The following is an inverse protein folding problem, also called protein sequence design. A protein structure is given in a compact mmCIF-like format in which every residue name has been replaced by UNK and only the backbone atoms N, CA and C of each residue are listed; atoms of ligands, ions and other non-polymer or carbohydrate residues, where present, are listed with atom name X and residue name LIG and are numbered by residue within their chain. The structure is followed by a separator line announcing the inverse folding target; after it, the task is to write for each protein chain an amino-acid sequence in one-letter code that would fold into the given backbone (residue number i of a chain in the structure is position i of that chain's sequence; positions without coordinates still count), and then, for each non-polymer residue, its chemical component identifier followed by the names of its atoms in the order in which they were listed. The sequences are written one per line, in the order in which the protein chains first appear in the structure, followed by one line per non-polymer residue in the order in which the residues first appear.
data_IF_341347152057
#
_entry.id   IF_341347152057
#
_cell.length_a   1.000
_cell.length_b   1.000
_cell.length_c   1.000
_cell.angle_alpha   90.00
_cell.angle_beta   90.00
_cell.angle_gamma   90.00
#
_symmetry.space_group_name_H-M   'P 1'
#
loop_
_entity.id
_entity.type
_entity.pdbx_description
1 polymer ?
#
# COMPACT_ATOMS: atom_id res chain seq x y z
N UNK A 1 -28.08 14.14 -22.11
CA UNK A 1 -27.22 13.07 -21.97
C UNK A 1 -27.65 13.12 -20.22
N UNK A 2 -28.91 12.01 -20.27
CA UNK A 2 -29.55 11.83 -18.82
C UNK A 2 -28.23 11.25 -17.62
N UNK A 3 -28.08 12.55 -16.58
CA UNK A 3 -27.92 12.34 -15.61
C UNK A 3 -27.38 11.36 -14.59
N UNK A 4 -28.81 10.31 -14.47
CA UNK A 4 -28.26 8.96 -14.24
C UNK A 4 -27.40 8.08 -15.00
N UNK A 5 -27.57 8.23 -16.15
CA UNK A 5 -26.33 7.63 -17.16
C UNK A 5 -25.23 8.26 -16.84
N UNK A 6 -24.72 9.22 -17.04
CA UNK A 6 -23.62 10.09 -16.61
C UNK A 6 -22.92 9.28 -14.76
N UNK A 7 -23.84 9.34 -14.39
CA UNK A 7 -23.95 9.00 -12.79
C UNK A 7 -23.03 7.71 -12.82
N UNK A 8 -23.85 6.82 -13.10
CA UNK A 8 -23.85 5.07 -13.29
C UNK A 8 -22.39 5.05 -14.16
N UNK A 9 -21.81 5.88 -14.78
CA UNK A 9 -20.87 5.50 -15.59
C UNK A 9 -19.67 6.26 -14.92
N UNK A 10 -19.87 7.18 -14.08
CA UNK A 10 -18.63 7.74 -13.07
C UNK A 10 -18.28 6.51 -11.71
N UNK A 11 -19.44 5.98 -11.85
CA UNK A 11 -19.70 4.79 -10.27
C UNK A 11 -18.73 3.60 -10.82
N UNK A 12 -19.12 3.43 -12.88
CA UNK A 12 -18.36 2.37 -13.17
C UNK A 12 -16.86 1.86 -13.59
N UNK A 13 -16.66 3.24 -13.76
CA UNK A 13 -15.12 3.98 -13.76
C UNK A 13 -14.24 3.96 -12.42
N UNK A 14 -15.17 4.60 -11.44
CA UNK A 14 -14.74 4.33 -10.35
C UNK A 14 -14.10 2.85 -9.77
N UNK A 15 -15.17 1.92 -9.94
CA UNK A 15 -14.83 0.63 -9.81
C UNK A 15 -13.57 -0.22 -10.22
N UNK A 16 -13.77 0.34 -11.88
CA UNK A 16 -12.53 0.17 -12.62
C UNK A 16 -11.14 0.62 -12.32
N UNK A 17 -11.13 1.88 -11.43
CA UNK A 17 -9.96 2.51 -11.23
C UNK A 17 -9.08 1.77 -9.64
N UNK A 18 -10.42 1.41 -8.96
CA UNK A 18 -10.22 0.66 -7.99
C UNK A 18 -9.57 -0.52 -8.53
N UNK A 19 -10.17 -1.93 -8.63
CA UNK A 19 -9.50 -2.79 -9.64
C UNK A 19 -8.38 -2.72 -10.32
N UNK A 20 -8.07 -1.79 -10.75
CA UNK A 20 -7.17 -2.01 -11.50
C UNK A 20 -5.65 -1.37 -10.45
N UNK A 21 -5.95 -0.53 -9.74
CA UNK A 21 -5.15 -0.35 -8.57
C UNK A 21 -4.65 -1.57 -7.73
N UNK A 22 -5.60 -2.08 -7.75
CA UNK A 22 -5.01 -3.52 -6.72
C UNK A 22 -4.56 -4.39 -7.73
N UNK A 23 -4.89 -4.30 -8.67
CA UNK A 23 -3.50 -5.59 -9.55
C UNK A 23 -2.54 -4.69 -9.88
N UNK A 24 -2.14 -3.29 -9.90
CA UNK A 24 -0.85 -2.58 -10.11
C UNK A 24 -0.06 -3.28 -8.75
N UNK A 25 -0.67 -2.54 -7.64
CA UNK A 25 -0.48 -2.62 -6.13
C UNK A 25 0.11 -4.15 -6.12
N UNK A 26 -0.83 -5.45 -6.83
CA UNK A 26 -0.76 -6.49 -6.45
C UNK A 26 1.13 -7.42 -7.10
N UNK A 27 1.55 -6.72 -8.04
CA UNK A 27 2.85 -6.44 -8.67
C UNK A 27 3.75 -5.87 -7.79
N UNK A 28 3.40 -4.99 -7.04
CA UNK A 28 4.88 -3.79 -6.45
C UNK A 28 5.89 -4.97 -5.60
N UNK A 29 5.46 -5.81 -5.08
CA UNK A 29 6.11 -6.60 -4.13
C UNK A 29 7.37 -7.10 -5.13
N UNK A 30 6.76 -7.61 -6.18
CA UNK A 30 7.32 -8.54 -6.96
C UNK A 30 8.97 -7.55 -7.71
N UNK A 31 7.91 -6.35 -8.74
CA UNK A 31 9.24 -5.63 -9.16
C UNK A 31 10.18 -5.18 -7.46
N UNK A 32 9.78 -4.91 -6.37
CA UNK A 32 10.52 -4.02 -5.46
C UNK A 32 11.67 -5.41 -5.22
N UNK A 33 11.21 -6.50 -5.30
CA UNK A 33 11.97 -7.99 -4.94
C UNK A 33 13.37 -7.87 -5.84
N UNK A 34 13.08 -7.91 -7.06
CA UNK A 34 14.02 -7.67 -8.21
C UNK A 34 14.65 -6.62 -8.04
N UNK A 35 14.67 -5.08 -7.61
CA UNK A 35 15.35 -4.72 -7.33
C UNK A 35 16.15 -4.55 -5.99
N UNK A 36 15.54 -4.90 -4.78
CA UNK A 36 16.30 -5.46 -3.59
C UNK A 36 17.12 -6.23 -3.70
N UNK A 37 17.56 -7.29 -5.12
CA UNK A 37 18.65 -8.30 -5.50
C UNK A 37 19.95 -7.33 -5.39
N UNK A 38 19.76 -6.18 -5.93
CA UNK A 38 20.81 -5.41 -6.35
C UNK A 38 20.94 -3.93 -5.36
N UNK A 39 20.84 -3.77 -4.59
CA UNK A 39 20.29 -2.40 -3.85
C UNK A 39 20.17 -3.04 -2.18
N UNK A 40 20.38 -1.94 -1.57
CA UNK A 40 19.39 -1.53 -0.31
C UNK A 40 18.08 -1.46 -0.71
N UNK A 41 17.58 -1.48 0.79
CA UNK A 41 15.80 -0.98 0.74
C UNK A 41 15.70 0.26 0.85
N UNK A 42 16.69 1.06 1.34
CA UNK A 42 16.83 2.41 1.17
C UNK A 42 16.91 3.18 -0.09
N UNK A 43 17.78 2.34 -0.53
CA UNK A 43 18.04 2.87 -2.42
C UNK A 43 17.13 2.73 -3.31
N UNK A 44 16.80 2.07 -2.99
CA UNK A 44 15.61 1.29 -3.50
C UNK A 44 14.01 1.98 -3.57
N UNK A 45 13.76 2.27 -2.32
CA UNK A 45 12.25 3.08 -1.92
C UNK A 45 12.90 4.28 -2.60
N UNK A 46 14.09 5.03 -2.41
CA UNK A 46 14.69 6.25 -3.21
C UNK A 46 14.05 6.50 -4.26
N UNK A 47 14.56 5.57 -5.33
CA UNK A 47 14.72 5.59 -6.35
C UNK A 47 13.06 5.31 -7.40
N UNK A 48 12.44 4.21 -6.04
CA UNK A 48 11.20 3.65 -6.68
C UNK A 48 10.32 5.31 -6.54
N UNK A 49 10.22 6.23 -5.05
CA UNK A 49 9.77 7.18 -5.36
C UNK A 49 10.43 8.23 -5.97
N UNK A 50 11.70 8.50 -6.87
CA UNK A 50 12.30 9.35 -7.64
C UNK A 50 11.58 9.22 -8.88
N UNK A 51 11.16 7.99 -9.63
CA UNK A 51 10.23 7.60 -10.99
C UNK A 51 8.89 8.11 -10.42
N UNK A 52 8.17 7.94 -9.46
CA UNK A 52 6.71 8.30 -8.91
C UNK A 52 7.18 9.59 -8.99
N UNK A 53 7.78 10.72 -8.44
CA UNK A 53 7.30 12.23 -8.51
C UNK A 53 7.32 12.25 -9.97
N UNK A 54 8.26 11.54 -10.85
CA UNK A 54 8.61 11.91 -12.63
C UNK A 54 7.05 11.81 -13.31
N UNK A 55 6.20 10.59 -12.61
CA UNK A 55 5.23 10.00 -13.22
C UNK A 55 4.14 10.94 -12.51
N UNK A 56 4.16 12.12 -11.61
CA UNK A 56 3.43 13.10 -10.93
C UNK A 56 3.46 14.29 -11.33
N UNK A 57 4.89 14.64 -11.43
CA UNK A 57 5.28 15.66 -12.43
C UNK A 57 4.46 17.05 -13.09
N UNK A 58 3.35 15.82 -14.22
CA UNK A 58 2.08 16.87 -14.58
C UNK A 58 1.62 17.16 -14.01
N UNK A 59 1.16 16.55 -13.06
CA UNK A 59 -0.05 17.04 -12.09
C UNK A 59 0.56 17.80 -11.21
N UNK A 60 1.62 17.86 -10.56
CA UNK A 60 2.45 19.27 -9.75
C UNK A 60 2.27 20.46 -10.76
N UNK A 61 2.35 20.46 -11.68
CA UNK A 61 2.72 21.54 -12.94
C UNK A 61 1.64 22.48 -12.95
N UNK A 62 0.33 21.08 -13.50
CA UNK A 62 -1.01 21.90 -13.72
C UNK A 62 -2.39 22.15 -12.62
N UNK A 63 -1.49 21.36 -11.45
CA UNK A 63 -2.88 21.47 -10.58
C UNK A 63 -2.03 22.19 -9.01
N UNK A 64 -1.88 23.37 -9.04
CA UNK A 64 -1.95 24.49 -7.87
C UNK A 64 -2.90 24.22 -6.67
N UNK A 65 -2.44 24.01 -5.36
CA UNK A 65 -3.32 24.04 -4.46
C UNK A 65 -2.45 25.75 -3.46
N UNK A 66 -3.50 25.77 -2.82
CA UNK A 66 -2.95 26.38 -1.25
C UNK A 66 -3.40 26.21 -0.35
N UNK A 67 -2.84 25.26 0.50
CA UNK A 67 -3.07 24.57 1.89
C UNK A 67 -3.07 25.66 2.62
N UNK A 68 -4.24 25.42 3.86
CA UNK A 68 -3.57 26.07 4.95
C UNK A 68 -2.71 25.41 5.91
N UNK A 69 -2.80 26.14 7.37
CA UNK A 69 -1.72 25.65 7.98
C UNK A 69 -1.71 24.27 8.14
N UNK A 70 -3.20 24.42 8.56
CA UNK A 70 -3.91 22.71 8.94
C UNK A 70 -3.71 21.75 8.31
N UNK A 71 -4.28 22.13 6.98
CA UNK A 71 -4.23 20.86 5.54
C UNK A 71 -2.63 20.74 5.32
N UNK A 72 -1.64 21.70 5.52
CA UNK A 72 -0.06 21.31 5.50
C UNK A 72 0.56 20.80 6.75
N UNK A 73 -0.12 20.68 7.91
CA UNK A 73 0.27 19.50 9.17
C UNK A 73 -0.10 18.44 8.64
N UNK A 74 -1.76 17.76 7.67
CA UNK A 74 -1.88 16.68 7.79
C UNK A 74 -1.58 16.40 6.70
N UNK A 75 -1.02 17.01 5.83
CA UNK A 75 -0.18 16.69 4.44
C UNK A 75 0.89 16.12 4.43
N UNK A 76 1.56 17.08 5.52
CA UNK A 76 3.08 16.13 6.16
C UNK A 76 2.83 15.12 6.71
N UNK A 77 2.21 14.99 7.88
CA UNK A 77 1.67 13.85 8.23
C UNK A 77 1.33 12.09 7.74
N UNK A 78 0.54 12.50 6.54
CA UNK A 78 -0.02 11.59 5.31
C UNK A 78 0.98 11.43 4.71
N UNK A 79 2.00 12.70 4.17
CA UNK A 79 2.91 11.87 3.58
C UNK A 79 4.39 11.56 3.99
N UNK A 80 4.79 11.55 5.40
CA UNK A 80 5.72 11.00 6.43
C UNK A 80 5.30 9.33 6.76
N UNK A 81 3.81 9.05 6.77
CA UNK A 81 3.09 8.01 6.85
C UNK A 81 3.28 7.00 5.87
N UNK A 82 2.74 7.09 4.85
CA UNK A 82 2.58 7.29 3.57
C UNK A 82 3.97 6.68 2.36
N UNK A 83 4.87 7.31 3.30
CA UNK A 83 6.66 7.38 2.27
C UNK A 83 7.79 6.57 2.74
N UNK A 84 8.05 8.03 3.75
CA UNK A 84 9.24 7.21 4.18
C UNK A 84 9.23 5.94 5.31
N UNK A 85 8.09 5.79 5.93
CA UNK A 85 7.80 5.02 7.49
C UNK A 85 7.08 3.69 6.71
N UNK A 86 6.13 4.09 5.67
CA UNK A 86 5.65 2.59 4.88
C UNK A 86 6.59 1.88 4.55
N UNK A 87 6.85 2.62 3.74
CA UNK A 87 7.94 1.56 2.53
C UNK A 87 8.74 1.77 3.25
N UNK A 88 9.77 2.19 4.16
CA UNK A 88 10.98 1.73 4.53
C UNK A 88 10.75 0.50 5.82
N UNK A 89 9.66 0.58 6.62
CA UNK A 89 9.08 -0.55 7.16
C UNK A 89 8.60 -1.62 6.61
N UNK A 90 7.80 -2.16 5.53
CA UNK A 90 7.59 -3.04 4.75
C UNK A 90 8.48 -3.38 3.71
N UNK A 91 9.87 -2.56 3.44
CA UNK A 91 10.63 -3.63 2.54
C UNK A 91 11.76 -4.25 3.29
N UNK A 92 11.75 -3.41 4.12
CA UNK A 92 12.78 -4.08 5.44
C UNK A 92 12.22 -5.38 5.78
N UNK A 93 10.69 -5.09 5.60
CA UNK A 93 10.22 -6.26 6.37
C UNK A 93 10.23 -7.56 5.00
N UNK A 94 9.93 -7.24 3.95
CA UNK A 94 10.17 -7.96 2.64
C UNK A 94 11.85 -8.67 2.93
N UNK A 95 12.87 -7.82 3.08
CA UNK A 95 14.04 -8.83 3.02
C UNK A 95 14.35 -9.98 3.97
N UNK A 96 12.99 -9.58 5.06
CA UNK A 96 13.05 -10.45 6.07
C UNK A 96 11.99 -11.58 5.83
N UNK A 97 10.88 -11.76 5.05
CA UNK A 97 10.24 -12.62 4.48
C UNK A 97 10.08 -12.30 3.18
N UNK A 98 9.16 -13.31 2.23
CA UNK A 98 8.75 -13.70 1.32
C UNK A 98 7.82 -12.72 0.31
N UNK A 99 7.52 -12.74 -0.21
CA UNK A 99 6.63 -11.82 -1.66
C UNK A 99 5.50 -12.31 -1.32
N UNK A 100 5.28 -13.56 -1.40
CA UNK A 100 3.70 -14.61 -1.00
C UNK A 100 3.42 -14.26 0.35
N UNK A 101 4.60 -13.99 1.44
CA UNK A 101 3.71 -14.45 2.70
C UNK A 101 3.49 -12.74 2.72
N UNK A 102 4.57 -11.29 2.87
CA UNK A 102 4.30 -10.19 2.53
C UNK A 102 2.75 -10.19 1.75
N UNK A 103 2.37 -10.63 1.11
CA UNK A 103 1.09 -10.06 0.07
C UNK A 103 -0.09 -10.49 0.96
N UNK A 104 0.16 -11.94 1.26
CA UNK A 104 -1.07 -12.38 1.97
C UNK A 104 -1.20 -11.75 3.53
N UNK A 105 -0.24 -10.78 3.93
CA UNK A 105 -0.56 -9.95 5.23
C UNK A 105 -1.17 -8.68 4.42
N UNK A 106 -0.98 -8.04 3.83
CA UNK A 106 -1.53 -7.11 2.95
C UNK A 106 -2.92 -7.27 2.74
N UNK A 107 -3.66 -8.39 2.56
CA UNK A 107 -4.89 -8.77 2.89
C UNK A 107 -5.51 -8.68 4.25
N UNK A 108 -4.77 -8.42 4.96
CA UNK A 108 -5.81 -7.98 6.61
C UNK A 108 -6.11 -6.25 6.42
N UNK A 109 -5.32 -5.68 5.02
CA UNK A 109 -5.27 -3.93 5.33
C UNK A 109 -7.20 -3.82 4.89
N UNK A 110 -8.01 -4.60 4.52
CA UNK A 110 -9.59 -4.13 4.92
C UNK A 110 -10.15 -4.11 5.89
N UNK A 111 -10.11 -5.02 6.46
CA UNK A 111 -10.35 -5.71 8.19
C UNK A 111 -9.42 -4.47 9.24
N UNK A 112 -8.24 -4.18 9.02
CA UNK A 112 -7.93 -3.31 9.82
C UNK A 112 -8.61 -1.66 9.67
N UNK A 113 -9.17 -1.27 8.22
CA UNK A 113 -9.47 -0.06 8.08
C UNK A 113 -11.00 -0.19 8.20
N UNK A 114 -12.18 -0.79 8.53
CA UNK A 114 -13.18 -1.29 9.34
C UNK A 114 -13.15 -1.03 10.73
N UNK A 115 -11.82 -1.90 11.28
CA UNK A 115 -11.32 -1.64 12.98
C UNK A 115 -11.66 -0.15 13.06
N UNK A 116 -10.43 0.53 12.20
CA UNK A 116 -10.27 2.09 12.89
C UNK A 116 -11.32 2.89 12.13
N UNK A 117 -11.89 2.47 11.46
CA UNK A 117 -13.64 3.16 11.03
C UNK A 117 -14.35 3.09 12.43
N UNK A 118 -14.48 2.10 12.73
CA UNK A 118 -15.08 1.55 13.92
C UNK A 118 -15.04 2.02 15.18
N UNK A 119 -13.84 2.58 15.42
CA UNK A 119 -13.00 3.17 16.61
C UNK A 119 -12.59 4.89 16.17
N UNK A 120 -12.32 5.10 15.45
CA UNK A 120 -12.02 6.82 15.43
C UNK A 120 -13.30 7.26 14.27
N UNK A 121 -14.12 6.48 13.83
CA UNK A 121 -15.84 7.43 13.52
C UNK A 121 -16.96 6.90 13.98
N UNK A 122 -16.80 6.29 14.68
CA UNK A 122 -18.04 5.53 15.72
C UNK A 122 -18.92 4.51 14.79
N UNK A 123 -18.30 3.64 14.30
CA UNK A 123 -19.12 3.02 13.27
C UNK A 123 -19.28 1.64 14.05
N UNK A 124 -20.14 1.32 14.15
CA UNK A 124 -20.76 -0.09 15.11
C UNK A 124 -20.47 -1.31 13.96
N UNK A 125 -19.44 -1.89 14.72
CA UNK A 125 -19.33 -3.18 13.69
C UNK A 125 -19.83 -4.55 14.22
N UNK A 126 -21.04 -4.62 13.60
CA UNK A 126 -21.78 -5.78 14.07
C UNK A 126 -21.15 -7.22 14.11
N UNK A 127 -21.61 -8.05 14.49
CA UNK A 127 -20.96 -9.47 15.24
C UNK A 127 -20.33 -10.45 14.13
N UNK A 128 -20.93 -9.90 12.92
CA UNK A 128 -20.13 -10.47 11.76
C UNK A 128 -18.87 -9.68 11.23
N UNK A 129 -18.95 -8.85 11.67
CA UNK A 129 -17.77 -7.29 11.31
C UNK A 129 -16.58 -8.05 12.57
N UNK A 130 -17.08 -8.43 13.82
CA UNK A 130 -16.25 -8.70 14.43
C UNK A 130 -15.48 -10.47 14.70
N UNK A 131 -16.44 -11.27 14.15
CA UNK A 131 -16.27 -12.29 13.48
C UNK A 131 -14.73 -12.45 12.16
N UNK A 132 -14.89 -11.75 10.84
CA UNK A 132 -14.01 -11.52 10.16
C UNK A 132 -13.01 -10.53 10.70
N UNK A 133 -12.79 -9.94 11.84
CA UNK A 133 -11.83 -9.23 12.13
C UNK A 133 -11.14 -10.28 13.44
N UNK A 134 -11.53 -11.19 14.13
CA UNK A 134 -11.35 -12.58 14.58
C UNK A 134 -10.47 -13.15 13.24
N UNK A 135 -10.81 -13.59 12.52
CA UNK A 135 -10.78 -14.64 11.13
C UNK A 135 -9.49 -14.19 10.34
N UNK A 136 -9.47 -12.78 10.27
CA UNK A 136 -8.42 -12.20 9.43
C UNK A 136 -7.40 -12.21 10.46
N UNK A 137 -7.34 -12.11 11.77
CA UNK A 137 -6.02 -12.05 13.05
C UNK A 137 -5.74 -13.04 13.42
N UNK A 138 -6.73 -14.57 13.13
CA UNK A 138 -6.34 -15.63 13.22
C UNK A 138 -5.45 -16.30 11.96
N UNK A 139 -6.22 -15.40 10.78
CA UNK A 139 -5.33 -15.77 9.37
C UNK A 139 -4.05 -15.09 9.01
N UNK A 140 -3.46 -14.65 9.60
CA UNK A 140 -2.77 -13.87 9.68
C UNK A 140 -1.74 -14.44 10.69
N UNK A 141 -2.07 -14.56 11.73
CA UNK A 141 -1.50 -15.47 12.70
C UNK A 141 -1.24 -16.97 12.10
N UNK A 142 -1.56 -17.54 11.23
CA UNK A 142 -1.35 -19.30 10.83
C UNK A 142 -0.60 -18.94 9.53
N UNK A 143 -0.58 -17.59 9.13
CA UNK A 143 0.45 -17.19 7.91
C UNK A 143 1.85 -17.11 8.31
N UNK A 144 1.76 -16.24 9.41
CA UNK A 144 3.12 -16.24 10.38
C UNK A 144 3.46 -17.33 10.82
N UNK A 145 3.20 -18.48 11.21
CA UNK A 145 3.35 -19.63 12.17
C UNK A 145 3.37 -20.38 11.18
N UNK A 146 2.90 -20.71 9.60
CA UNK A 146 2.88 -21.13 8.81
C UNK A 146 3.91 -21.80 8.18
N UNK A 147 5.04 -20.92 8.34
CA UNK A 147 6.38 -21.01 7.79
C UNK A 147 6.40 -21.02 6.10
N UNK A 148 7.01 -20.25 5.37
CA UNK A 148 7.02 -20.83 3.77
C UNK A 148 8.49 -21.13 3.94
N UNK A 149 8.88 -22.15 2.96
CA UNK A 149 10.68 -22.65 2.86
C UNK A 149 10.40 -21.99 1.17
N UNK A 150 11.78 -21.51 0.64
CA UNK A 150 12.03 -21.60 -0.30
C UNK A 150 12.68 -21.95 -0.93
N UNK A 151 12.60 -22.57 -1.96
CA UNK A 151 13.57 -23.52 -2.57
C UNK A 151 14.90 -23.42 -2.97
N UNK A 152 14.61 -22.03 -3.94
CA UNK A 152 16.37 -21.36 -4.31
C UNK A 152 16.99 -20.20 -3.17
N UNK A 153 16.71 -20.09 -2.00
CA UNK A 153 17.15 -19.44 -1.27
C UNK A 153 17.27 -19.62 0.58
N UNK A 154 18.28 -19.51 0.93
CA UNK A 154 18.38 -19.58 3.15
C UNK A 154 17.35 -19.00 2.96
N UNK A 155 16.52 -18.09 2.94
CA UNK A 155 15.48 -16.66 3.06
C UNK A 155 13.76 -17.65 3.91
N UNK A 156 13.96 -18.05 5.06
CA UNK A 156 12.67 -18.53 5.67
C UNK A 156 12.34 -16.66 6.22
N UNK A 157 11.05 -16.99 6.40
CA UNK A 157 9.96 -16.02 6.55
C UNK A 157 10.50 -15.99 8.13
N UNK A 158 11.03 -14.70 8.59
CA UNK A 158 11.25 -14.43 10.03
C UNK A 158 10.27 -13.30 10.42
N UNK A 159 9.47 -13.48 11.87
CA UNK A 159 9.03 -12.94 12.93
C UNK A 159 9.15 -11.49 12.24
N UNK A 160 10.27 -11.35 12.47
CA UNK A 160 10.97 -9.99 12.88
C UNK A 160 10.04 -8.89 11.23
N UNK A 161 10.67 -9.89 9.98
CA UNK A 161 9.70 -9.53 8.73
C UNK A 161 8.28 -9.33 8.74
N UNK A 162 8.06 -10.44 9.38
CA UNK A 162 6.45 -10.26 9.57
C UNK A 162 5.65 -9.22 10.22
N UNK A 163 6.39 -8.70 11.07
CA UNK A 163 5.74 -7.60 12.37
C UNK A 163 6.07 -5.95 11.68
N UNK A 164 7.38 -6.09 10.49
CA UNK A 164 7.50 -4.95 10.19
C UNK A 164 6.61 -4.52 9.12
N UNK A 165 6.19 -5.74 8.11
CA UNK A 165 5.38 -5.42 7.25
C UNK A 165 3.82 -4.99 7.85
N UNK A 166 3.57 -5.84 9.14
CA UNK A 166 2.04 -5.38 9.67
C UNK A 166 2.07 -4.21 10.51
N UNK A 167 3.17 -3.99 10.56
CA UNK A 167 3.65 -2.38 10.96
C UNK A 167 3.49 -1.25 9.80
N UNK A 168 3.69 -1.87 8.48
CA UNK A 168 3.90 -1.12 7.64
C UNK A 168 2.11 -0.47 7.19
N UNK A 169 1.27 -1.51 7.63
CA UNK A 169 -0.05 -1.50 7.35
C UNK A 169 -0.64 -0.82 8.09
N UNK A 170 -0.22 -0.78 9.59
CA UNK A 170 -1.08 0.12 10.44
C UNK A 170 -0.57 2.15 9.66
N UNK A 171 0.71 2.16 9.38
CA UNK A 171 0.98 3.27 8.84
C UNK A 171 0.51 4.08 7.35
N UNK A 172 0.20 3.09 6.52
CA UNK A 172 -1.03 2.94 5.42
C UNK A 172 -2.17 3.30 5.73
N UNK A 173 -2.79 2.60 6.76
CA UNK A 173 -3.86 2.85 7.34
C UNK A 173 -4.10 4.56 7.56
N UNK A 174 -2.73 4.98 8.51
CA UNK A 174 -2.77 6.47 8.96
C UNK A 174 -2.78 7.28 7.58
N UNK A 175 -2.04 7.33 6.54
CA UNK A 175 -2.52 7.77 5.38
C UNK A 175 -3.47 7.73 4.73
N UNK A 176 -4.32 6.91 4.30
CA UNK A 176 -5.32 6.80 4.23
C UNK A 176 -6.44 7.26 4.71
N UNK A 177 -6.57 7.35 5.92
CA UNK A 177 -7.31 8.54 6.58
C UNK A 177 -7.00 9.61 6.29
N UNK A 178 -5.74 10.32 6.35
CA UNK A 178 -5.67 11.29 6.66
C UNK A 178 -6.06 11.71 5.07
N UNK A 179 -5.43 10.89 3.79
CA UNK A 179 -5.41 11.67 2.80
C UNK A 179 -7.02 11.45 2.49
N UNK A 180 -7.97 10.65 2.90
CA UNK A 180 -9.28 10.79 2.84
C UNK A 180 -10.00 12.70 3.18
N UNK A 181 -9.37 12.54 4.40
CA UNK A 181 -9.22 13.97 5.35
C UNK A 181 -9.58 14.91 4.43
N UNK A 182 -8.03 15.12 3.64
CA UNK A 182 -8.00 16.34 2.79
C UNK A 182 -8.80 16.10 1.15
N UNK A 183 -8.65 15.01 0.94
CA UNK A 183 -9.72 15.17 -0.22
C UNK A 183 -10.94 15.18 -0.29
N UNK A 184 -11.61 16.03 1.04
CA UNK A 184 -12.63 16.60 1.36
C UNK A 184 -12.68 18.27 0.71
N UNK A 185 -11.45 18.33 1.04
CA UNK A 185 -11.23 19.76 0.52
C UNK A 185 -10.36 20.34 -1.16
N UNK A 186 -10.20 18.95 -1.04
CA UNK A 186 -8.69 19.10 -2.31
C UNK A 186 -8.90 17.93 -3.51
N UNK A 187 -8.71 18.05 -4.86
CA UNK A 187 -9.26 17.14 -5.87
C UNK A 187 -8.01 15.93 -5.45
N UNK A 188 -8.52 14.50 -5.58
CA UNK A 188 -7.36 13.39 -5.73
C UNK A 188 -6.11 13.67 -6.17
N UNK A 189 -5.99 14.36 -7.47
CA UNK A 189 -4.59 14.65 -8.70
C UNK A 189 -3.72 15.47 -7.08
N UNK A 190 -4.17 17.02 -6.55
CA UNK A 190 -3.11 17.65 -5.79
C UNK A 190 -2.83 16.51 -4.39
N UNK A 191 -4.06 16.19 -3.74
CA UNK A 191 -3.78 15.11 -2.47
C UNK A 191 -2.12 13.76 -2.98
N UNK A 192 -2.64 13.38 -3.86
CA UNK A 192 -1.37 12.42 -4.67
C UNK A 192 -0.33 13.00 -4.71
N UNK A 193 0.18 14.21 -5.81
CA UNK A 193 0.96 14.28 -6.18
C UNK A 193 1.44 15.10 -4.90
N UNK A 194 1.23 15.94 -4.14
CA UNK A 194 1.60 16.66 -2.88
C UNK A 194 2.37 15.58 -1.32
N UNK A 195 1.09 14.68 -1.84
CA UNK A 195 1.76 13.59 -0.11
C UNK A 195 2.83 12.77 -1.41
N UNK A 196 3.55 12.71 -2.89
CA UNK A 196 4.22 11.38 -2.95
C UNK A 196 5.64 12.64 -3.04
N UNK A 197 5.57 13.88 -3.49
CA UNK A 197 6.55 14.91 -3.57
C UNK A 197 7.21 15.14 -1.89
N UNK A 198 6.15 15.23 -1.25
CA UNK A 198 6.57 16.27 0.21
C UNK A 198 7.07 14.67 0.68
N UNK A 199 6.59 13.47 0.41
CA UNK A 199 7.18 12.18 1.36
C UNK A 199 8.64 11.74 0.52
N UNK A 200 8.71 11.94 -0.64
CA UNK A 200 9.71 11.84 -1.07
C UNK A 200 11.20 12.99 -0.32
N UNK A 201 11.05 14.28 -0.77
CA UNK A 201 11.67 15.19 0.02
C UNK A 201 12.15 14.65 1.48
N UNK A 202 10.57 14.30 2.27
CA UNK A 202 11.46 13.72 3.81
C UNK A 202 12.43 12.39 3.63
N UNK A 203 11.96 11.64 2.70
CA UNK A 203 12.76 10.33 2.21
C UNK A 203 14.06 10.83 2.44
N UNK A 204 14.11 11.54 1.30
CA UNK A 204 15.87 12.19 0.89
C UNK A 204 16.32 13.31 1.73
N UNK A 205 15.93 14.16 2.87
CA UNK A 205 15.81 14.49 3.66
C UNK A 205 16.91 13.79 4.91
N UNK A 206 16.26 12.47 5.19
CA UNK A 206 16.61 11.23 6.05
C UNK A 206 17.79 10.73 5.72
N UNK A 207 17.76 10.53 4.33
CA UNK A 207 18.90 9.11 3.34
C UNK A 207 20.29 10.19 3.49
N UNK A 208 19.97 11.71 3.25
CA UNK A 208 20.68 12.94 3.29
C UNK A 208 22.21 13.09 4.86
N UNK A 209 20.65 13.14 5.93
CA UNK A 209 20.95 13.14 6.98
C UNK A 209 21.77 12.25 7.34
N UNK A 210 21.62 10.97 7.25
CA UNK A 210 22.13 9.74 7.50
C UNK A 210 23.22 9.73 6.84
N UNK A 211 24.02 10.05 5.71
CA UNK A 211 25.11 10.08 4.88
C UNK A 211 26.09 11.01 5.83
N UNK A 212 25.22 12.37 6.13
CA UNK A 212 26.01 13.28 6.98
C UNK A 212 26.66 13.23 8.27
N UNK A 213 25.90 12.09 8.91
CA UNK A 213 25.97 12.38 10.13
C UNK A 213 26.58 10.82 10.39
N UNK A 214 26.53 9.95 9.65
CA UNK A 214 27.59 8.57 9.85
C UNK A 214 28.80 8.98 10.01
N UNK A 215 29.58 9.31 9.34
CA UNK A 215 31.33 10.09 9.82
C UNK A 215 31.32 10.04 11.64
N UNK A 216 30.37 11.02 11.61
CA UNK A 216 30.26 11.93 13.32
C UNK A 216 29.67 10.68 14.22
N UNK A 217 28.96 9.88 14.11
CA UNK A 217 28.36 8.71 15.19
C UNK A 217 28.77 7.33 14.71
N UNK A 218 30.16 6.95 13.86
CA UNK A 218 30.63 5.83 13.36
C UNK A 218 29.37 4.78 13.16
N UNK A 219 28.29 4.77 12.13
CA UNK A 219 27.33 3.94 11.74
C UNK A 219 27.85 4.25 10.46
N UNK A 220 27.68 2.89 9.63
CA UNK A 220 27.19 2.61 8.47
C UNK A 220 26.32 3.16 7.52
N UNK A 221 26.52 4.37 7.04
CA UNK A 221 25.20 4.85 6.02
C UNK A 221 24.25 3.71 5.11
N UNK A 222 23.66 4.22 4.32
CA UNK A 222 22.65 2.78 3.33
C UNK A 222 23.38 3.51 2.16
N UNK A 223 24.06 2.46 1.39
CA UNK A 223 24.58 2.77 0.07
C UNK A 223 23.73 2.72 -1.38
N UNK A 224 23.50 4.04 -1.75
CA UNK A 224 22.74 4.29 -2.68
C UNK A 224 23.61 4.19 -4.20
N UNK A 225 23.85 2.94 -4.87
CA UNK A 225 24.18 2.71 -5.97
C UNK A 225 23.58 3.20 -7.65
N UNK A 226 24.33 3.94 -8.43
CA UNK A 226 23.90 3.89 -9.39
C UNK A 226 24.82 3.50 -10.58
N UNK A 227 25.97 2.99 -10.85
CA UNK A 227 26.61 2.87 -11.46
C UNK A 227 26.41 1.40 -11.76
N UNK A 228 26.00 0.53 -10.77
CA UNK A 228 26.44 -0.70 -10.63
C UNK A 228 25.28 -1.59 -10.89
N UNK A 229 23.94 -0.97 -11.11
CA UNK A 229 22.52 -1.41 -10.71
C UNK A 229 22.71 -1.80 -12.39
N UNK A 230 21.68 -3.00 -12.67
CA UNK A 230 21.45 -3.96 -13.91
C UNK A 230 20.57 -3.02 -14.66
N UNK A 231 20.02 -3.22 -15.85
CA UNK A 231 18.86 -2.74 -16.74
C UNK A 231 17.56 -3.07 -16.14
N UNK A 232 17.69 -4.66 -15.89
CA UNK A 232 16.96 -5.01 -15.66
C UNK A 232 15.73 -4.81 -13.92
N UNK A 233 16.93 -4.09 -13.02
CA UNK A 233 16.42 -3.76 -12.03
C UNK A 233 16.13 -1.95 -11.80
N UNK A 234 16.66 -1.30 -12.45
CA UNK A 234 16.34 -0.02 -13.20
C UNK A 234 14.57 -0.41 -13.72
N UNK A 235 14.32 -0.98 -15.00
CA UNK A 235 13.40 -1.54 -15.57
C UNK A 235 12.01 -1.34 -13.92
N UNK A 236 12.58 -2.78 -13.35
CA UNK A 236 11.86 -2.80 -12.01
C UNK A 236 11.09 -1.71 -11.09
N UNK A 237 12.50 -0.62 -10.94
CA UNK A 237 12.08 0.42 -10.68
C UNK A 237 11.20 1.45 -11.03
N UNK A 238 10.99 2.16 -12.38
CA UNK A 238 10.39 2.49 -13.20
C UNK A 238 8.83 1.93 -13.28
N UNK A 239 8.72 0.28 -13.61
CA UNK A 239 7.24 0.27 -13.41
C UNK A 239 7.29 0.41 -11.69
N UNK A 240 7.56 -0.21 -11.12
CA UNK A 240 7.86 0.24 -9.72
C UNK A 240 7.06 1.45 -9.10
N UNK A 241 7.37 2.47 -9.55
CA UNK A 241 7.47 3.68 -9.29
C UNK A 241 6.68 4.67 -10.22
N UNK A 242 6.27 3.92 -11.58
CA UNK A 242 5.60 5.10 -12.49
C UNK A 242 4.18 4.10 -12.06
N UNK A 243 4.22 2.84 -12.22
CA UNK A 243 2.66 2.27 -12.28
C UNK A 243 2.55 1.69 -11.03
N UNK A 244 2.97 0.82 -9.90
CA UNK A 244 2.12 0.50 -8.95
C UNK A 244 2.71 1.80 -7.74
N UNK A 245 2.76 2.77 -8.13
CA UNK A 245 3.06 3.71 -7.34
C UNK A 245 2.38 4.98 -7.60
N UNK A 246 3.02 6.12 -8.30
CA UNK A 246 2.06 7.08 -9.06
C UNK A 246 0.73 6.59 -9.33
N UNK A 247 0.65 5.97 -10.67
CA UNK A 247 -0.12 5.72 -11.41
C UNK A 247 -1.23 4.61 -10.79
N UNK A 248 -1.04 3.93 -9.33
CA UNK A 248 -1.94 3.15 -8.67
C UNK A 248 -2.03 4.13 -7.34
N UNK A 249 -1.81 4.85 -6.80
CA UNK A 249 -2.02 5.72 -6.26
C UNK A 249 -3.30 6.93 -6.57
N UNK A 250 -2.73 7.28 -7.83
CA UNK A 250 -3.75 8.36 -8.41
C UNK A 250 -5.15 7.86 -8.73
N UNK A 251 -5.52 6.57 -9.18
CA UNK A 251 -6.31 5.65 -9.81
C UNK A 251 -7.27 5.40 -8.49
N UNK A 252 -6.48 4.96 -7.13
CA UNK A 252 -7.26 4.52 -6.00
C UNK A 252 -7.59 6.07 -5.19
N UNK A 253 -6.90 6.86 -5.10
CA UNK A 253 -7.38 8.24 -4.51
C UNK A 253 -9.09 9.07 -5.47
N UNK A 254 -8.64 8.50 -6.99
CA UNK A 254 -9.44 9.28 -7.99
C UNK A 254 -10.77 7.97 -7.60
N UNK A 255 -10.49 6.42 -7.24
CA UNK A 255 -11.52 5.53 -7.36
C UNK A 255 -12.43 5.91 -6.41
N UNK A 256 -11.63 5.81 -4.95
CA UNK A 256 -12.46 5.83 -3.69
C UNK A 256 -13.02 7.35 -3.27
N UNK A 257 -12.88 8.76 -4.39
CA UNK A 257 -13.52 9.63 -4.43
C UNK A 257 -14.87 9.57 -5.29
N UNK A 258 -14.88 8.46 -6.30
CA UNK A 258 -16.31 8.18 -6.69
C UNK A 258 -17.18 7.39 -6.45
N UNK A 259 -16.98 6.59 -5.24
CA UNK A 259 -17.43 4.98 -4.87
C UNK A 259 -17.48 5.10 -3.51
N UNK A 260 -18.60 4.80 -2.70
CA UNK A 260 -18.38 4.00 -1.09
C UNK A 260 -16.99 3.46 -0.78
N UNK A 261 -16.38 3.91 -0.20
CA UNK A 261 -14.73 3.44 0.38
C UNK A 261 -15.25 2.14 1.13
N UNK A 262 -16.13 1.24 1.19
CA UNK A 262 -16.12 0.15 1.77
C UNK A 262 -16.12 -0.62 0.74
N UNK A 263 -16.90 0.08 -0.26
CA UNK A 263 -17.29 -1.06 -2.09
C UNK A 263 -15.68 -0.93 -2.60
N UNK A 264 -15.11 0.15 -2.33
CA UNK A 264 -13.89 -0.04 -2.89
C UNK A 264 -12.89 -1.03 -2.40
N UNK A 265 -13.68 -1.44 -0.72
CA UNK A 265 -12.55 -2.26 -0.32
C UNK A 265 -12.19 -3.76 -0.57
N UNK A 266 -13.41 -4.12 -1.60
CA UNK A 266 -13.20 -5.67 -2.06
C UNK A 266 -12.23 -5.28 -3.19
N UNK A 267 -11.33 -4.46 -4.07
CA UNK A 267 -10.48 -4.32 -4.73
C UNK A 267 -9.04 -4.09 -4.46
N UNK A 268 -8.88 -4.31 -3.05
CA UNK A 268 -7.79 -4.75 -2.10
C UNK A 268 -7.33 -5.92 -2.13
N UNK A 269 -8.31 -6.51 -1.74
CA UNK A 269 -8.13 -8.13 -2.19
C UNK A 269 -7.63 -8.80 -3.05
N UNK A 270 -7.41 -7.62 -4.60
CA UNK A 270 -6.66 -8.67 -5.60
C UNK A 270 -5.42 -8.65 -5.47
N UNK A 271 -4.72 -7.24 -4.45
CA UNK A 271 -3.38 -7.29 -4.26
C UNK A 271 -2.57 -8.22 -3.62
N UNK A 272 -3.22 -8.77 -2.62
CA UNK A 272 -2.42 -10.05 -1.98
C UNK A 272 -2.56 -11.38 -3.07
N UNK A 273 -3.93 -11.74 -3.87
CA UNK A 273 -3.93 -12.62 -4.34
C UNK A 273 -3.01 -12.72 -5.38
N UNK A 274 -2.76 -11.64 -6.48
CA UNK A 274 -1.86 -11.22 -7.43
C UNK A 274 -0.39 -11.61 -6.84
N UNK A 275 -0.29 -10.90 -5.69
CA UNK A 275 1.60 -10.89 -5.05
C UNK A 275 1.87 -12.42 -4.74
N UNK A 276 0.78 -12.98 -4.55
CA UNK A 276 1.09 -14.42 -3.70
C UNK A 276 1.46 -15.11 -5.19
N UNK A 277 0.26 -15.22 -6.52
CA UNK A 277 0.80 -15.84 -7.04
C UNK A 277 1.88 -15.58 -8.05
N UNK A 278 1.96 -14.34 -7.98
CA UNK A 278 3.90 -14.11 -8.72
C UNK A 278 4.95 -14.48 -8.03
N UNK A 279 4.95 -14.02 -6.25
CA UNK A 279 5.94 -15.17 -5.52
C UNK A 279 6.10 -16.43 -5.58
N UNK A 280 4.74 -17.30 -5.63
CA UNK A 280 4.96 -18.87 -6.11
C UNK A 280 5.34 -19.12 -7.51
N UNK A 281 4.75 -18.11 -8.76
CA UNK A 281 4.85 -18.92 -10.09
C UNK A 281 6.45 -18.07 -10.41
N UNK A 282 6.80 -17.07 -10.59
CA UNK A 282 7.72 -16.41 -10.71
C UNK A 282 9.04 -16.26 -9.84
N UNK A 283 8.91 -16.43 -8.59
CA UNK A 283 10.17 -16.35 -7.77
C UNK A 283 10.19 -17.50 -7.24
N UNK A 284 9.32 -19.32 -7.44
CA UNK A 284 9.75 -19.88 -7.07
C UNK A 284 9.47 -19.95 -5.54
N UNK A 285 8.49 -19.47 -4.74
CA UNK A 285 8.06 -19.26 -3.36
C UNK A 285 7.43 -20.85 -3.05
N UNK A 286 7.79 -21.43 -1.84
CA UNK A 286 6.67 -22.74 -1.60
C UNK A 286 6.09 -21.71 -0.38
N UNK A 287 4.72 -21.67 -0.32
CA UNK A 287 3.88 -21.55 0.76
C UNK A 287 3.38 -23.18 1.21
N UNK A 288 3.32 -22.47 2.57
CA UNK A 288 3.12 -24.00 3.38
C UNK A 288 1.36 -24.09 3.82
N UNK A 289 0.54 -25.31 4.14
CA UNK A 289 -0.42 -25.81 3.79
C UNK A 289 -1.18 -24.38 5.13
N UNK A 290 -0.53 -23.60 6.15
CA UNK A 290 -1.02 -23.16 7.13
C UNK A 290 -0.90 -21.29 6.36
N UNK A 291 0.23 -21.29 6.09
CA UNK A 291 -0.15 -20.23 5.44
C UNK A 291 -1.37 -20.08 4.32
N UNK A 292 -1.63 -20.88 3.13
CA UNK A 292 -2.23 -20.99 2.57
C UNK A 292 -3.92 -20.98 2.91
N UNK A 293 -4.29 -21.79 3.97
CA UNK A 293 -5.19 -21.28 4.99
C UNK A 293 -5.42 -20.37 5.73
N UNK A 294 -4.14 -19.61 5.75
CA UNK A 294 -4.62 -18.37 6.80
C UNK A 294 -4.81 -17.49 5.62
N UNK A 295 -4.12 -17.69 4.35
CA UNK A 295 -4.21 -16.27 3.44
C UNK A 295 -6.00 -16.77 2.97
N UNK A 296 -6.54 -17.90 2.56
CA UNK A 296 -7.82 -17.87 2.47
C UNK A 296 -8.64 -17.52 3.15
N UNK A 297 -8.14 -17.64 4.87
CA UNK A 297 -9.28 -16.98 5.61
C UNK A 297 -8.70 -15.77 6.06
N UNK A 298 -8.17 -14.90 6.15
CA UNK A 298 -8.23 -13.35 5.65
C UNK A 298 -8.69 -12.90 4.77
N UNK A 299 -8.69 -13.53 3.13
CA UNK A 299 -9.53 -13.08 2.19
C UNK A 299 -11.33 -12.87 2.62
N UNK A 300 -11.51 -14.51 2.57
CA UNK A 300 -12.59 -14.82 3.28
C UNK A 300 -13.18 -13.49 4.33
N UNK A 301 -12.28 -13.45 5.38
CA UNK A 301 -13.03 -11.84 6.21
C UNK A 301 -12.88 -10.87 5.80
N UNK A 302 -12.10 -10.70 5.26
CA UNK A 302 -11.90 -9.12 4.27
C UNK A 302 -12.86 -9.03 3.27
N UNK A 303 -13.77 -9.70 1.93
CA UNK A 303 -14.42 -10.09 1.37
C UNK A 303 -16.12 -10.13 1.66
N UNK A 304 -16.12 -10.97 2.65
CA UNK A 304 -17.30 -11.29 3.98
C UNK A 304 -17.40 -9.37 4.32
N UNK A 305 -16.71 -8.78 5.06
CA UNK A 305 -16.60 -7.45 5.76
C UNK A 305 -17.54 -6.79 4.51
N UNK A 306 -16.56 -6.69 3.43
CA UNK A 306 -17.15 -5.49 2.71
C UNK A 306 -17.97 -5.86 1.86
N UNK A 307 -18.93 -6.82 1.42
CA UNK A 307 -19.94 -7.05 0.65
C UNK A 307 -20.66 -6.83 2.00
N UNK A 308 -20.78 -7.06 3.34
CA UNK A 308 -21.76 -6.40 4.11
C UNK A 308 -22.02 -5.68 4.43
N UNK A 309 -21.36 -4.49 4.10
CA UNK A 309 -21.14 -2.67 4.30
C UNK A 309 -21.50 -2.84 3.13
N UNK A 310 -21.91 -2.64 2.24
CA UNK A 310 -22.79 -2.64 0.86
C UNK A 310 -24.25 -2.62 1.18
N UNK A 311 -24.77 -3.91 2.08
CA UNK A 311 -26.15 -4.01 2.73
C UNK A 311 -26.77 -2.75 4.08
N UNK A 312 -25.71 -2.45 4.66
CA UNK A 312 -26.22 -1.38 5.82
C UNK A 312 -26.26 0.05 5.73
N UNK A 313 -25.08 0.13 4.43
CA UNK A 313 -25.42 1.54 4.60
C UNK A 313 -26.80 1.73 3.00
N UNK A 314 -28.07 2.58 3.88
CA UNK A 314 -28.85 3.21 2.77
C UNK A 314 -28.77 4.39 1.82
N UNK A 315 -28.77 3.83 0.76
CA UNK A 315 -28.19 4.77 -0.61
C UNK A 315 -29.02 6.05 0.25
N UNK A 316 -27.41 7.03 0.25
CA UNK A 316 -27.37 8.26 0.78
C UNK A 316 -28.56 9.15 -0.38
N UNK A 317 -29.70 9.41 -0.26
CA UNK A 317 -30.36 9.83 -1.17
C UNK A 317 -30.37 11.21 -0.98
N UNK A 318 -29.41 11.59 -1.44
CA UNK A 318 -29.17 13.20 -1.71
C UNK A 318 -30.30 14.42 -2.44
N UNK A 319 -31.36 14.52 -1.22
CA UNK A 319 -32.24 15.97 -1.75
C UNK A 319 -31.08 17.18 -2.50
#
# INVERSE_FOLDING_TARGET
MDERAQRKRHTLLGYGACALAGTLWGTGFYFGRIALDEMSVEAMVLYRFLFACIGMLPVLIRHRARLTPSETRTLLLAAALGVPIQFLLQFHGLVLTTVSHASLMVGAMPVLLAAAAAVFAGERLDWVGWLALCGSTVGAAMVVLGGTRVTTGNETPSLAGDLLVIASLITALGWILLSKKLMQTHSPRVVTAYTIYSGMAMLAILLFGMQLLAPLFHFSAPEIPFTQVSARAWAALAISGLLCTATTTLLWNWGINQVPASRAGVFLNIEPALGSILGVELLGEKLGPYAWLGGALILAAAITLTMRDQETQPAVILE
#
